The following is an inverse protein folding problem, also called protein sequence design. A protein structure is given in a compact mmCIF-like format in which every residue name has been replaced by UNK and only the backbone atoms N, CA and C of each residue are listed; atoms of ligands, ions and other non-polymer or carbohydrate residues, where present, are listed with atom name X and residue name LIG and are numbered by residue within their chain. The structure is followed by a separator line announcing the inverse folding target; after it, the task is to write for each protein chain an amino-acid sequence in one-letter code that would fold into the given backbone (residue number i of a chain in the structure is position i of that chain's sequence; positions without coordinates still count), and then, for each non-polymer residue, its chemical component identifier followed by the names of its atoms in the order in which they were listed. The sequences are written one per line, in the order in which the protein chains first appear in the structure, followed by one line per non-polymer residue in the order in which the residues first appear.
data_IF_246124667936
#
_entry.id   IF_246124667936
#
_cell.length_a   1.000
_cell.length_b   1.000
_cell.length_c   1.000
_cell.angle_alpha   90.00
_cell.angle_beta   90.00
_cell.angle_gamma   90.00
#
_symmetry.space_group_name_H-M   'P 1'
#
loop_
_entity.id
_entity.type
_entity.pdbx_description
1 polymer ?
#
# COMPACT_ATOMS: atom_id res chain seq x y z
N UNK A 1 14.19 10.67 -10.43
CA UNK A 1 15.11 10.70 -10.72
C UNK A 1 15.27 10.81 -10.99
N UNK A 2 14.96 11.21 -10.69
CA UNK A 2 15.12 11.24 -10.79
C UNK A 2 14.88 11.17 -11.48
N UNK A 3 15.07 11.39 -10.89
CA UNK A 3 15.37 11.58 -11.52
C UNK A 3 15.35 11.31 -11.59
N UNK A 4 15.24 11.57 -11.41
CA UNK A 4 15.46 11.62 -11.54
C UNK A 4 15.96 11.78 -11.73
N UNK A 5 15.79 11.58 -11.22
CA UNK A 5 16.32 12.00 -12.07
C UNK A 5 16.47 12.40 -11.75
N UNK A 6 15.86 11.98 -11.02
CA UNK A 6 16.52 11.94 -11.30
C UNK A 6 16.62 12.25 -11.39
N UNK A 7 16.49 12.59 -10.64
CA UNK A 7 16.97 12.97 -11.13
C UNK A 7 17.22 13.04 -10.81
N UNK A 8 17.18 13.22 -10.16
CA UNK A 8 17.48 13.68 -10.43
C UNK A 8 17.35 13.74 -10.25
N UNK A 9 17.28 14.03 -9.97
CA UNK A 9 17.93 14.23 -9.65
C UNK A 9 17.58 14.43 -9.06
N UNK A 10 17.73 15.04 -8.44
CA UNK A 10 17.83 14.91 -9.01
C UNK A 10 18.00 15.64 -8.18
N UNK A 11 18.19 15.35 -7.80
CA UNK A 11 18.27 15.69 -7.35
C UNK A 11 18.28 15.21 -6.86
N UNK A 12 18.47 15.87 -6.99
CA UNK A 12 18.50 15.40 -7.04
C UNK A 12 18.06 15.75 -6.42
N UNK A 13 18.15 16.13 -5.81
CA UNK A 13 17.76 15.41 -5.79
C UNK A 13 17.08 15.42 -5.74
N UNK A 14 17.32 15.37 -5.08
CA UNK A 14 17.42 14.74 -5.25
C UNK A 14 16.82 14.38 -4.75
N UNK A 15 16.76 13.97 -4.41
CA UNK A 15 16.80 13.95 -4.35
C UNK A 15 16.35 13.13 -4.01
N UNK A 16 16.38 12.87 -2.81
CA UNK A 16 16.25 11.93 -2.90
C UNK A 16 15.82 11.41 -2.44
N UNK A 17 16.05 11.36 -1.78
CA UNK A 17 15.69 11.02 -1.06
C UNK A 17 15.84 10.19 -0.94
N UNK A 18 15.67 9.99 -0.67
CA UNK A 18 14.91 8.99 -0.38
C UNK A 18 14.36 8.98 0.47
N UNK A 19 14.65 8.60 1.06
CA UNK A 19 14.12 7.93 1.45
C UNK A 19 13.37 7.13 1.49
N UNK A 20 12.74 7.03 1.40
CA UNK A 20 12.02 6.12 1.63
C UNK A 20 11.02 5.80 1.26
N UNK A 21 10.70 4.94 1.21
CA UNK A 21 10.39 3.60 0.09
C UNK A 21 9.31 4.32 0.07
N UNK A 22 8.22 5.11 0.80
CA UNK A 22 7.13 5.70 0.92
C UNK A 22 6.85 6.59 -0.07
N UNK A 23 8.63 7.21 0.04
CA UNK A 23 9.27 8.09 -1.05
C UNK A 23 9.02 7.71 -2.64
N UNK A 24 8.73 6.35 -2.69
CA UNK A 24 8.86 6.09 -4.02
C UNK A 24 7.91 6.66 -4.35
N UNK A 25 6.67 6.83 -4.10
CA UNK A 25 5.19 6.98 -4.81
C UNK A 25 5.21 8.46 -5.27
N UNK A 26 4.97 8.52 -6.77
CA UNK A 26 4.46 9.76 -6.98
C UNK A 26 3.25 9.86 -7.58
N UNK A 27 1.67 11.09 -6.86
CA UNK A 27 0.75 10.83 -7.61
C UNK A 27 0.68 11.81 -8.72
N UNK A 28 1.57 11.98 -9.32
CA UNK A 28 1.42 12.77 -10.96
C UNK A 28 1.98 12.01 -11.78
N UNK A 29 2.59 10.51 -11.34
CA UNK A 29 2.53 9.18 -12.30
C UNK A 29 0.90 8.27 -12.27
N UNK A 30 1.10 7.20 -13.43
CA UNK A 30 0.34 6.40 -13.32
C UNK A 30 0.49 5.57 -11.85
N UNK A 31 -0.40 5.21 -11.24
CA UNK A 31 -0.82 4.26 -9.84
C UNK A 31 -1.46 2.89 -9.92
N UNK A 32 -0.92 2.28 -9.24
CA UNK A 32 -2.08 0.51 -8.50
C UNK A 32 -1.98 0.72 -7.53
N UNK A 33 -3.17 0.10 -6.86
CA UNK A 33 -3.91 -0.15 -5.89
C UNK A 33 -3.31 -2.03 -5.61
N UNK A 34 -2.71 -2.43 -4.77
CA UNK A 34 -2.58 -3.77 -4.50
C UNK A 34 -2.90 -4.21 -3.32
N UNK A 35 -3.58 -5.69 -3.09
CA UNK A 35 -4.08 -6.26 -1.99
C UNK A 35 -3.34 -7.37 -1.95
N UNK A 36 -2.51 -7.95 -0.47
CA UNK A 36 -1.74 -8.79 -0.40
C UNK A 36 -2.11 -9.75 0.94
N UNK A 37 -1.60 -11.11 1.30
CA UNK A 37 -1.83 -11.65 2.61
C UNK A 37 -1.10 -12.71 2.58
N UNK A 38 -0.90 -12.35 4.02
CA UNK A 38 0.62 -13.33 4.53
C UNK A 38 0.25 -14.47 5.41
N UNK A 39 0.32 -15.81 5.09
CA UNK A 39 -0.14 -16.66 5.76
C UNK A 39 0.54 -17.11 7.12
N UNK A 40 1.80 -16.79 6.83
CA UNK A 40 2.49 -17.64 8.32
C UNK A 40 2.20 -16.11 9.08
N UNK A 41 2.10 -15.02 9.14
CA UNK A 41 1.85 -13.74 9.92
C UNK A 41 0.36 -13.46 9.97
N UNK A 42 -0.31 -14.17 9.38
CA UNK A 42 -1.80 -13.80 9.43
C UNK A 42 -2.42 -12.63 9.33
N UNK A 43 -1.52 -11.75 8.20
CA UNK A 43 -2.07 -10.51 7.59
C UNK A 43 -2.88 -10.00 6.54
N UNK A 44 -2.97 -9.36 6.27
CA UNK A 44 -3.55 -8.39 4.93
C UNK A 44 -2.64 -7.07 5.07
N UNK A 45 -2.58 -6.98 3.53
CA UNK A 45 -1.98 -5.65 3.15
C UNK A 45 -2.80 -4.55 2.10
N UNK A 46 -2.56 -3.46 2.23
CA UNK A 46 -3.12 -3.06 0.89
C UNK A 46 -1.75 -2.13 0.65
N UNK A 47 -2.02 -1.47 -0.41
CA UNK A 47 -0.19 -0.29 -0.82
C UNK A 47 -0.62 0.27 -2.20
N UNK A 48 -0.10 1.15 -2.49
CA UNK A 48 0.04 1.76 -3.70
C UNK A 48 1.48 1.88 -4.06
N UNK A 49 1.66 1.93 -5.67
CA UNK A 49 3.17 1.94 -5.99
C UNK A 49 2.67 2.58 -7.45
N UNK A 50 3.73 2.93 -8.63
CA UNK A 50 3.70 3.48 -9.94
C UNK A 50 4.68 2.55 -10.71
N UNK A 51 5.34 1.06 -10.22
CA UNK A 51 5.77 -0.06 -10.67
C UNK A 51 5.38 -1.14 -9.96
N UNK A 52 4.41 -1.70 -10.30
CA UNK A 52 3.35 -3.18 -9.53
C UNK A 52 3.98 -4.09 -9.88
N UNK A 53 5.06 -4.65 -10.72
CA UNK A 53 6.05 -5.76 -11.27
C UNK A 53 6.88 -6.06 -10.07
N UNK A 54 7.81 -4.77 -10.18
CA UNK A 54 9.04 -4.19 -8.98
C UNK A 54 8.48 -4.73 -7.69
N UNK A 55 7.22 -3.61 -7.24
CA UNK A 55 7.12 -3.65 -6.04
C UNK A 55 6.44 -4.83 -5.31
N UNK A 56 5.73 -5.96 -6.10
CA UNK A 56 5.18 -6.82 -5.68
C UNK A 56 6.26 -7.86 -5.99
N UNK A 57 7.03 -7.65 -6.36
CA UNK A 57 8.04 -9.06 -6.83
C UNK A 57 9.16 -8.59 -4.62
N UNK A 58 9.26 -7.24 -4.61
CA UNK A 58 9.59 -7.43 -3.25
C UNK A 58 9.02 -7.87 -2.12
N UNK A 59 7.61 -7.90 -2.24
CA UNK A 59 6.69 -8.14 -0.71
C UNK A 59 6.57 -9.88 -1.44
N UNK A 60 6.80 -10.15 -2.66
CA UNK A 60 6.48 -11.65 -3.04
C UNK A 60 7.44 -12.47 -2.48
N UNK A 61 8.78 -12.14 -2.16
CA UNK A 61 10.02 -12.55 -2.00
C UNK A 61 10.20 -12.27 0.04
N UNK A 62 9.17 -11.79 0.36
CA UNK A 62 8.88 -11.66 1.42
C UNK A 62 7.80 -12.43 2.27
N UNK A 63 7.18 -13.21 1.33
CA UNK A 63 6.03 -14.40 1.58
C UNK A 63 5.13 -13.61 1.53
N UNK A 64 4.44 -12.65 0.78
CA UNK A 64 3.22 -12.27 0.66
C UNK A 64 2.70 -12.98 -0.67
N UNK A 65 1.20 -12.97 -0.73
CA UNK A 65 0.74 -13.24 -2.01
C UNK A 65 -0.28 -12.81 -2.31
N UNK A 66 -0.28 -12.22 -3.68
CA UNK A 66 -0.90 -11.36 -4.48
C UNK A 66 -2.40 -11.56 -4.39
N UNK A 67 -3.43 -11.07 -3.98
CA UNK A 67 -4.53 -11.22 -3.67
C UNK A 67 -5.58 -10.45 -5.14
N UNK A 68 -5.14 -9.14 -5.31
CA UNK A 68 -5.80 -8.68 -6.23
C UNK A 68 -4.51 -7.31 -6.58
N UNK A 69 -4.58 -6.80 -7.83
CA UNK A 69 -4.16 -5.50 -8.23
C UNK A 69 -5.09 -5.30 -9.02
N UNK A 70 -4.97 -3.31 -9.27
CA UNK A 70 -6.04 -2.69 -9.25
C UNK A 70 -5.27 -1.22 -10.41
N UNK A 71 -5.45 -0.93 -11.78
CA UNK A 71 -4.82 0.19 -12.25
C UNK A 71 -4.30 -0.45 -13.65
N UNK A 72 -3.80 1.01 -14.50
CA UNK A 72 -3.55 1.94 -14.37
C UNK A 72 -4.35 2.45 -13.78
N UNK A 73 -4.47 3.63 -12.75
CA UNK A 73 -5.14 4.74 -12.77
C UNK A 73 -4.57 5.68 -11.76
N UNK A 74 -5.04 7.20 -12.30
CA UNK A 74 -4.12 8.49 -11.73
C UNK A 74 -3.87 8.36 -10.31
N UNK A 75 -2.56 8.68 -10.22
CA UNK A 75 -1.79 8.20 -9.03
C UNK A 75 -2.47 8.91 -7.95
N UNK A 76 -3.22 10.30 -8.35
CA UNK A 76 -3.52 11.26 -6.72
C UNK A 76 -4.91 9.88 -6.52
N UNK A 77 -5.67 9.47 -7.61
CA UNK A 77 -6.76 8.57 -7.46
C UNK A 77 -6.25 7.20 -6.43
N UNK A 78 -4.99 7.05 -6.18
CA UNK A 78 -4.59 5.59 -6.04
C UNK A 78 -4.35 6.00 -4.90
N UNK A 79 -3.79 6.95 -4.48
CA UNK A 79 -3.51 8.09 -2.75
C UNK A 79 -4.69 8.08 -2.20
N UNK A 80 -5.52 8.67 -2.52
CA UNK A 80 -7.07 9.11 -2.36
C UNK A 80 -7.94 7.44 -1.75
N UNK A 81 -7.88 6.48 -2.48
CA UNK A 81 -8.13 5.49 -2.41
C UNK A 81 -7.54 4.50 -0.84
N UNK A 82 -6.08 4.71 -1.08
CA UNK A 82 -5.42 4.21 -0.21
C UNK A 82 -5.77 4.54 1.44
N UNK A 83 -5.86 6.25 1.51
CA UNK A 83 -6.01 7.28 2.41
C UNK A 83 -7.56 6.40 2.94
N UNK A 84 -8.66 6.58 2.04
CA UNK A 84 -9.84 6.11 2.61
C UNK A 84 -9.78 4.76 3.29
N UNK A 85 -9.28 3.94 2.48
CA UNK A 85 -9.58 2.64 3.02
C UNK A 85 -8.88 2.36 3.86
N UNK A 86 -7.70 3.00 4.75
CA UNK A 86 -6.46 2.88 5.93
C UNK A 86 -8.03 3.43 7.09
N UNK A 87 -8.40 4.65 6.48
CA UNK A 87 -9.80 5.38 7.14
C UNK A 87 -10.93 4.21 7.68
N UNK A 88 -11.02 3.49 6.91
CA UNK A 88 -11.82 2.33 7.07
C UNK A 88 -11.75 1.51 7.95
N UNK A 89 -10.64 0.95 7.65
CA UNK A 89 -9.84 0.02 8.72
C UNK A 89 -9.77 0.50 9.97
N UNK A 90 -9.54 2.09 10.09
CA UNK A 90 -9.33 2.49 11.21
C UNK A 90 -11.07 2.62 12.25
N UNK A 91 -11.56 2.37 11.51
CA UNK A 91 -13.43 3.05 11.76
C UNK A 91 -14.10 1.35 12.49
N UNK A 92 -13.47 0.42 11.93
CA UNK A 92 -13.36 -0.81 12.18
C UNK A 92 -12.88 -1.49 12.70
N UNK A 93 -11.68 -0.64 13.78
CA UNK A 93 -10.89 -1.48 14.89
C UNK A 93 -9.77 -2.64 14.23
N UNK A 94 -9.58 -2.56 13.13
CA UNK A 94 -8.23 -3.04 12.35
C UNK A 94 -7.40 -3.28 13.37
N UNK A 95 -6.91 -4.69 13.75
CA UNK A 95 -6.10 -4.26 14.57
C UNK A 95 -4.57 -4.25 13.51
N UNK A 96 -3.94 -2.88 13.62
CA UNK A 96 -2.65 -3.48 12.65
C UNK A 96 -1.30 -3.46 13.08
N UNK A 97 -0.57 -4.17 12.01
CA UNK A 97 0.49 -4.79 12.23
C UNK A 97 1.35 -3.53 13.15
N UNK A 98 1.69 -2.78 13.08
CA UNK A 98 2.23 -2.08 13.63
C UNK A 98 2.25 -2.18 15.18
N UNK A 99 1.08 -2.31 15.43
CA UNK A 99 0.35 -2.60 16.99
C UNK A 99 1.09 -4.26 17.63
N UNK A 100 1.17 -5.00 16.70
CA UNK A 100 1.87 -5.99 16.85
C UNK A 100 3.35 -6.66 17.42
N UNK A 101 3.44 -7.16 17.97
CA UNK A 101 5.04 -7.65 18.18
C UNK A 101 5.53 -8.33 16.68
N UNK A 102 4.95 -8.30 15.82
CA UNK A 102 5.27 -8.72 14.54
C UNK A 102 6.50 -7.64 13.92
N UNK A 103 8.00 -8.54 13.80
CA UNK A 103 9.27 -7.24 13.16
C UNK A 103 8.43 -7.00 11.99
N UNK A 104 9.37 -5.27 12.01
CA UNK A 104 9.14 -4.62 11.09
C UNK A 104 9.43 -4.97 9.76
N UNK A 105 8.44 -4.48 8.88
CA UNK A 105 8.45 -5.18 7.38
C UNK A 105 7.82 -3.65 6.66
N UNK A 106 8.26 -3.72 5.47
CA UNK A 106 7.43 -3.00 3.97
C UNK A 106 6.19 -2.60 4.23
N UNK A 107 5.48 -1.72 4.30
CA UNK A 107 4.07 -2.08 4.64
C UNK A 107 3.21 -2.03 5.61
N UNK A 108 4.46 -2.26 6.83
CA UNK A 108 3.79 -2.33 8.25
C UNK A 108 2.70 -1.05 8.67
N UNK A 109 2.86 -0.23 8.37
CA UNK A 109 1.80 0.70 8.96
C UNK A 109 0.48 0.77 7.98
N UNK A 110 0.71 -0.37 6.71
CA UNK A 110 -1.11 -0.58 6.12
C UNK A 110 -1.27 -2.24 6.03
N UNK A 111 -0.84 -2.91 6.50
CA UNK A 111 -1.37 -4.09 7.16
C UNK A 111 -1.90 -4.09 8.66
N UNK A 112 -2.80 -5.01 8.87
CA UNK A 112 -3.63 -5.28 9.77
C UNK A 112 -3.41 -6.93 10.26
N UNK A 113 -3.85 -7.52 10.79
CA UNK A 113 -4.68 -8.86 11.45
C UNK A 113 -5.79 -9.38 10.93
N UNK A 114 -5.42 -10.78 10.13
CA UNK A 114 -6.75 -11.20 8.94
C UNK A 114 -8.16 -11.74 10.17
N UNK A 115 -7.31 -11.87 11.54
CA UNK A 115 -8.64 -12.31 12.34
C UNK A 115 -9.16 -11.22 12.82
N UNK A 116 -8.69 -9.70 13.37
CA UNK A 116 -9.12 -8.76 13.51
C UNK A 116 -10.34 -8.49 12.53
N UNK A 117 -10.14 -8.38 11.19
CA UNK A 117 -10.76 -8.16 10.22
C UNK A 117 -10.43 -9.10 8.97
N UNK A 118 -11.58 -9.76 8.51
CA UNK A 118 -11.39 -10.68 7.15
C UNK A 118 -11.91 -10.12 6.49
N UNK A 119 -11.06 -9.78 5.16
CA UNK A 119 -11.13 -9.04 3.81
C UNK A 119 -10.83 -10.04 2.77
N UNK A 120 -11.49 -10.48 2.05
CA UNK A 120 -11.19 -10.90 0.31
C UNK A 120 -11.23 -10.65 -0.65
N UNK A 121 -11.48 -9.20 -1.00
CA UNK A 121 -11.19 -8.21 -2.27
C UNK A 121 -11.38 -6.70 -1.89
N UNK A 122 -10.93 -6.17 -2.84
CA UNK A 122 -10.82 -4.84 -2.98
C UNK A 122 -12.56 -4.23 -3.05
N UNK A 123 -13.24 -5.04 -3.46
CA UNK A 123 -14.66 -4.76 -3.74
C UNK A 123 -15.37 -4.70 -2.44
N UNK A 124 -14.85 -5.11 -1.01
CA UNK A 124 -15.45 -5.27 0.07
C UNK A 124 -14.38 -3.88 0.91
N UNK A 125 -13.65 -3.51 0.55
CA UNK A 125 -13.01 -2.53 0.90
C UNK A 125 -13.61 -1.08 0.45
N UNK A 126 -13.98 -1.03 -0.84
CA UNK A 126 -14.42 0.04 -1.17
C UNK A 126 -15.98 0.29 -1.35
N UNK A 127 -16.11 -0.75 -1.07
CA UNK A 127 -17.90 -0.84 -0.54
C UNK A 127 -17.79 -0.53 1.08
N UNK A 128 -16.93 -0.51 1.87
CA UNK A 128 -16.79 0.14 3.21
C UNK A 128 -16.32 1.78 2.82
N UNK A 129 -15.38 2.03 2.01
CA UNK A 129 -15.42 3.19 1.95
C UNK A 129 -16.55 3.85 1.53
N UNK A 130 -16.95 3.19 0.55
CA UNK A 130 -18.23 4.38 0.33
C UNK A 130 -19.31 4.57 1.04
N UNK A 131 -19.34 2.99 2.01
CA UNK A 131 -20.48 3.59 3.29
C UNK A 131 -19.89 4.44 4.22
N UNK A 132 -18.99 4.23 4.30
CA UNK A 132 -18.22 5.59 5.42
C UNK A 132 -18.12 6.88 4.95
N UNK A 133 -18.17 7.47 4.02
CA UNK A 133 -18.96 8.88 3.59
C UNK A 133 -20.08 9.26 3.37
N UNK A 134 -20.84 8.00 3.91
CA UNK A 134 -22.05 8.65 3.73
C UNK A 134 -22.60 9.87 4.93
#
# INVERSE_FOLDING_TARGET
NAVVGSRSSGPKGGSGCPSCAKYGFNPSLPGWLYFLEHDDWGLLQIGITNDPTRRIAVHTSAGWTTLEVRGPMDGSLAKSFETSILKSLKIRDAHMAHRTRIKRFDGWTEAWTKDSLTVTSFKQLLDWVYEDDQ
#
